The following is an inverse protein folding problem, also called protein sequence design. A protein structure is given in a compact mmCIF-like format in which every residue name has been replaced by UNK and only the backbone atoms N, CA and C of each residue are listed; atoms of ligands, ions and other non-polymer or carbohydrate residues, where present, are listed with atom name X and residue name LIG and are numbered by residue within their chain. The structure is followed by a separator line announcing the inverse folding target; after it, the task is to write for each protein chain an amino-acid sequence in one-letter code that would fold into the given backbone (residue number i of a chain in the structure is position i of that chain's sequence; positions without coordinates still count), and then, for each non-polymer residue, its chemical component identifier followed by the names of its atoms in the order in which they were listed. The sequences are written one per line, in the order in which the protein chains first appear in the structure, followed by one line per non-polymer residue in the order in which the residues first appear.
data_IF_122953912335
#
_entry.id   IF_122953912335
#
_cell.length_a   1.000
_cell.length_b   1.000
_cell.length_c   1.000
_cell.angle_alpha   90.00
_cell.angle_beta   90.00
_cell.angle_gamma   90.00
#
_symmetry.space_group_name_H-M   'P 1'
#
loop_
_entity.id
_entity.type
_entity.pdbx_description
1 polymer ?
#
# COMPACT_ATOMS: atom_id res chain seq x y z
N UNK A 1 -0.43 -42.54 16.50
CA UNK A 1 0.24 -41.50 15.18
C UNK A 1 1.61 -41.63 15.19
N UNK A 2 1.74 -42.20 13.79
CA UNK A 2 3.56 -43.18 14.21
C UNK A 2 3.68 -42.77 12.76
N UNK A 3 2.78 -41.94 11.89
CA UNK A 3 3.04 -41.61 10.15
C UNK A 3 4.21 -40.43 10.44
N UNK A 4 4.99 -40.24 9.29
CA UNK A 4 5.70 -39.09 9.29
C UNK A 4 4.53 -37.36 8.99
N UNK A 5 5.06 -36.26 9.92
CA UNK A 5 3.89 -35.52 9.77
C UNK A 5 4.21 -35.03 7.65
N UNK A 6 3.27 -34.17 7.62
CA UNK A 6 3.33 -33.15 6.36
C UNK A 6 4.37 -32.25 6.23
N UNK A 7 4.98 -31.69 4.80
CA UNK A 7 5.63 -30.29 4.87
C UNK A 7 5.62 -29.34 5.50
N UNK A 8 4.26 -29.16 6.07
CA UNK A 8 3.32 -28.08 6.63
C UNK A 8 3.74 -28.15 8.03
N UNK A 9 4.00 -29.08 8.84
CA UNK A 9 3.86 -29.39 10.08
C UNK A 9 2.71 -30.52 10.75
N UNK A 10 1.98 -30.50 9.96
CA UNK A 10 0.70 -31.00 10.56
C UNK A 10 0.81 -32.51 10.17
N UNK A 11 -0.27 -32.81 10.82
CA UNK A 11 -0.12 -34.70 11.00
C UNK A 11 -0.63 -35.34 10.10
N UNK A 12 0.20 -36.31 9.53
CA UNK A 12 -0.43 -37.47 8.38
C UNK A 12 -2.07 -37.54 8.39
N UNK A 13 -2.55 -37.30 7.29
CA UNK A 13 -4.08 -37.53 7.27
C UNK A 13 -4.31 -38.29 5.81
N UNK A 14 -4.95 -39.23 5.66
CA UNK A 14 -5.44 -40.10 5.33
C UNK A 14 -6.41 -39.56 4.14
N UNK A 15 -7.08 -39.15 5.04
CA UNK A 15 -8.77 -38.44 4.18
C UNK A 15 -9.04 -37.49 5.24
N UNK A 16 -9.68 -36.63 4.27
CA UNK A 16 -10.57 -35.20 5.03
C UNK A 16 -11.78 -35.64 5.05
N UNK A 17 -13.00 -35.05 5.55
CA UNK A 17 -14.45 -34.48 5.15
C UNK A 17 -14.07 -33.23 5.51
N UNK A 18 -14.98 -32.50 5.10
CA UNK A 18 -15.73 -30.98 5.16
C UNK A 18 -16.84 -30.65 5.51
N UNK A 19 -17.30 -30.27 6.95
CA UNK A 19 -18.30 -29.99 7.61
C UNK A 19 -19.23 -28.72 7.06
N UNK A 20 -20.26 -28.63 7.03
CA UNK A 20 -21.11 -27.37 6.23
C UNK A 20 -20.95 -27.95 4.43
N UNK A 21 -21.91 -26.60 4.44
CA UNK A 21 -21.36 -26.04 3.07
C UNK A 21 -20.83 -26.02 2.35
N UNK A 22 -19.98 -26.54 1.22
CA UNK A 22 -18.59 -25.84 0.40
C UNK A 22 -19.30 -24.84 -0.19
N UNK A 23 -18.89 -23.75 -0.12
CA UNK A 23 -18.99 -22.22 -0.60
C UNK A 23 -18.80 -22.99 -2.20
N UNK A 24 -20.05 -23.03 -2.74
CA UNK A 24 -20.11 -23.92 -4.53
C UNK A 24 -20.94 -22.50 -4.76
N UNK A 25 -20.27 -21.75 -6.01
CA UNK A 25 -20.98 -21.33 -7.26
C UNK A 25 -21.51 -19.79 -6.60
N UNK A 26 -22.19 -19.43 -5.71
CA UNK A 26 -22.55 -17.56 -5.37
C UNK A 26 -21.14 -17.34 -4.54
N UNK A 27 -20.68 -17.78 -3.33
CA UNK A 27 -19.65 -17.39 -2.75
C UNK A 27 -17.90 -17.00 -3.52
N UNK A 28 -17.85 -18.30 -4.39
CA UNK A 28 -16.71 -18.82 -5.04
C UNK A 28 -16.76 -17.02 -5.94
N UNK A 29 -17.95 -17.47 -6.83
CA UNK A 29 -17.99 -16.16 -8.28
C UNK A 29 -18.10 -14.71 -7.18
N UNK A 30 -18.50 -14.45 -6.06
CA UNK A 30 -18.63 -13.21 -5.41
C UNK A 30 -16.69 -12.73 -5.06
N UNK A 31 -15.91 -14.28 -4.43
CA UNK A 31 -14.55 -13.54 -4.14
C UNK A 31 -13.70 -13.13 -5.55
N UNK A 32 -14.53 -14.10 -6.65
CA UNK A 32 -13.50 -13.85 -7.78
C UNK A 32 -13.58 -12.71 -8.52
N UNK A 33 -14.86 -11.91 -8.39
CA UNK A 33 -15.67 -10.36 -8.72
C UNK A 33 -14.44 -9.66 -7.91
N UNK A 34 -14.85 -9.99 -6.33
CA UNK A 34 -13.69 -8.87 -5.41
C UNK A 34 -12.32 -9.15 -6.09
N UNK A 35 -11.90 -10.15 -6.00
CA UNK A 35 -10.16 -10.62 -6.66
C UNK A 35 -10.09 -9.48 -8.12
N UNK A 36 -10.81 -9.29 -8.97
CA UNK A 36 -10.65 -8.75 -9.99
C UNK A 36 -10.65 -7.45 -9.88
N UNK A 37 -11.68 -6.95 -9.09
CA UNK A 37 -11.26 -5.20 -8.57
C UNK A 37 -10.35 -5.13 -7.60
N UNK A 38 -10.30 -6.19 -6.55
CA UNK A 38 -8.74 -5.75 -5.86
C UNK A 38 -7.57 -5.66 -6.62
N UNK A 39 -7.42 -6.43 -7.73
CA UNK A 39 -6.38 -6.84 -8.56
C UNK A 39 -6.10 -5.34 -9.19
N UNK A 40 -7.32 -4.54 -10.36
CA UNK A 40 -7.31 -3.61 -10.76
C UNK A 40 -6.64 -2.19 -10.04
N UNK A 41 -7.76 -2.05 -8.74
CA UNK A 41 -6.77 -1.28 -8.09
C UNK A 41 -5.51 -1.14 -7.38
N UNK A 42 -4.82 -2.35 -7.05
CA UNK A 42 -3.41 -2.60 -6.59
C UNK A 42 -2.53 -2.56 -7.73
N UNK A 43 -2.83 -3.04 -8.94
CA UNK A 43 -2.57 -2.28 -10.56
C UNK A 43 -2.17 -0.26 -10.45
N UNK A 44 -3.24 -0.33 -10.26
CA UNK A 44 -3.52 1.37 -10.13
C UNK A 44 -2.73 1.98 -9.15
N UNK A 45 -2.83 1.45 -8.02
CA UNK A 45 -1.45 2.08 -6.77
C UNK A 45 -0.34 2.06 -6.81
N UNK A 46 0.09 0.34 -7.75
CA UNK A 46 1.20 0.71 -7.73
C UNK A 46 1.46 1.25 -9.41
N UNK A 47 0.88 1.91 -9.98
CA UNK A 47 1.69 2.61 -10.90
C UNK A 47 1.95 4.11 -10.77
N UNK A 48 1.04 4.31 -9.47
CA UNK A 48 0.79 5.49 -8.58
C UNK A 48 2.24 5.97 -7.83
N UNK A 49 2.26 5.06 -7.08
CA UNK A 49 3.60 4.83 -6.54
C UNK A 49 5.20 4.84 -7.03
N UNK A 50 4.87 3.84 -8.17
CA UNK A 50 6.42 4.08 -9.16
C UNK A 50 6.68 5.75 -9.56
N UNK A 51 4.99 6.10 -10.05
CA UNK A 51 5.36 7.11 -10.73
C UNK A 51 6.21 8.43 -8.88
N UNK A 52 5.13 8.29 -8.27
CA UNK A 52 5.76 9.31 -7.30
C UNK A 52 7.21 9.05 -6.76
N UNK A 53 7.97 7.60 -7.23
CA UNK A 53 9.03 7.35 -6.88
C UNK A 53 9.79 8.14 -7.92
N UNK A 54 9.93 8.67 -8.99
CA UNK A 54 10.67 9.19 -9.90
C UNK A 54 11.03 10.26 -9.15
N UNK A 55 12.47 10.45 -9.45
CA UNK A 55 13.15 11.83 -8.93
C UNK A 55 12.91 12.98 -9.46
N UNK A 56 12.51 12.41 -10.56
CA UNK A 56 11.51 13.89 -11.34
C UNK A 56 10.67 14.47 -11.13
N UNK A 57 9.39 13.34 -10.66
CA UNK A 57 8.09 13.64 -9.99
C UNK A 57 8.24 14.21 -8.65
N UNK A 58 9.25 13.58 -7.44
CA UNK A 58 9.73 13.98 -6.59
C UNK A 58 10.09 15.73 -6.66
N UNK A 59 11.01 15.73 -7.56
CA UNK A 59 11.73 17.50 -7.75
C UNK A 59 10.62 18.24 -8.20
N UNK A 60 9.40 18.10 -8.85
CA UNK A 60 8.61 18.87 -9.47
C UNK A 60 7.68 19.21 -7.68
N UNK A 61 7.20 18.04 -7.15
CA UNK A 61 6.42 18.05 -6.19
C UNK A 61 7.05 19.38 -4.77
N UNK A 62 8.86 18.64 -4.80
CA UNK A 62 9.55 19.93 -3.96
C UNK A 62 9.47 21.11 -4.47
N UNK A 63 9.99 21.58 -5.29
CA UNK A 63 9.30 22.79 -6.12
C UNK A 63 8.15 23.56 -6.12
N UNK A 64 7.44 22.70 -6.69
CA UNK A 64 6.01 23.22 -5.94
C UNK A 64 5.63 23.69 -4.56
N UNK A 65 5.89 22.76 -3.23
CA UNK A 65 5.72 23.03 -2.26
C UNK A 65 6.77 24.12 -1.63
N UNK A 66 7.57 24.08 -2.21
CA UNK A 66 8.63 25.55 -1.57
C UNK A 66 8.91 26.33 -2.10
N UNK A 67 8.95 26.33 -3.66
CA UNK A 67 9.16 27.53 -4.44
C UNK A 67 8.32 28.45 -4.14
N UNK A 68 6.90 27.82 -4.42
CA UNK A 68 5.67 28.57 -4.87
C UNK A 68 5.33 29.21 -3.74
N UNK A 69 5.16 28.65 -2.81
CA UNK A 69 5.33 29.34 -1.32
C UNK A 69 6.19 30.40 -1.17
N UNK A 70 7.63 30.84 -1.44
CA UNK A 70 7.81 31.97 -1.23
C UNK A 70 7.50 32.88 -1.89
N UNK A 71 7.60 32.94 -3.16
CA UNK A 71 6.63 34.22 -4.06
C UNK A 71 5.15 35.03 -2.90
N UNK A 72 4.42 34.50 -2.48
CA UNK A 72 3.61 35.04 -1.82
C UNK A 72 4.32 35.72 0.01
N UNK A 73 4.95 34.89 0.31
CA UNK A 73 5.79 35.29 1.66
C UNK A 73 6.92 36.49 1.83
N UNK A 74 7.68 36.98 0.45
CA UNK A 74 8.33 37.84 -0.14
C UNK A 74 7.59 39.43 -0.02
N UNK A 75 6.67 39.24 0.20
CA UNK A 75 5.73 40.61 0.37
C UNK A 75 5.09 40.46 2.07
N UNK A 76 5.80 39.67 2.84
CA UNK A 76 5.73 39.57 4.01
C UNK A 76 6.59 39.28 4.63
N UNK A 77 7.96 39.26 4.61
CA UNK A 77 9.49 39.04 5.11
C UNK A 77 10.42 40.55 5.60
N UNK A 78 9.59 41.42 5.53
CA UNK A 78 10.09 42.44 6.76
C UNK A 78 10.08 42.08 8.44
N UNK A 79 10.46 41.07 9.35
CA UNK A 79 10.61 40.93 10.29
C UNK A 79 10.42 39.90 11.17
N UNK A 80 11.02 39.05 10.89
CA UNK A 80 11.06 38.01 12.35
C UNK A 80 12.78 37.49 11.93
N UNK A 81 13.30 38.80 13.30
CA UNK A 81 14.73 37.93 13.25
C UNK A 81 14.73 36.17 13.95
N UNK A 82 15.03 35.01 13.70
CA UNK A 82 15.13 33.81 13.89
C UNK A 82 16.72 33.82 14.71
N UNK A 83 17.44 34.49 15.57
CA UNK A 83 18.43 34.25 16.94
C UNK A 83 17.70 33.82 17.61
N UNK A 84 18.24 31.88 17.39
CA UNK A 84 18.02 30.95 18.49
C UNK A 84 19.27 30.22 18.11
N UNK A 85 19.92 30.44 19.08
CA UNK A 85 21.40 29.46 19.08
C UNK A 85 20.93 28.08 20.23
N UNK A 86 21.00 26.91 19.60
CA UNK A 86 21.02 26.01 20.63
C UNK A 86 22.02 25.36 20.83
N UNK A 87 22.08 25.61 22.27
CA UNK A 87 23.15 24.77 23.24
C UNK A 87 22.20 23.15 23.59
#
# INVERSE_FOLDING_TARGET
MLKKKQSDGYYHCESSIVIGKKPIGIQDLNNEVLHRERMGLKAKVKQKKELLLKPETQAKIRRELFEGRLIDNSNQANHVDFSTNLT
#
